data_IF_298911281463
#
_entry.id   IF_298911281463
#
_cell.length_a   1.000
_cell.length_b   1.000
_cell.length_c   1.000
_cell.angle_alpha   90.00
_cell.angle_beta   90.00
_cell.angle_gamma   90.00
#
_symmetry.space_group_name_H-M   'P 1'
#
loop_
_entity.id
_entity.type
_entity.pdbx_description
1 polymer ?
#
# COMPACT_ATOMS: atom_id res chain seq x y z
N UNK A 1 29.16 32.53 -10.95
CA UNK A 1 27.85 31.93 -10.41
C UNK A 1 28.31 31.12 -9.48
N UNK A 2 28.43 31.01 -8.43
CA UNK A 2 29.15 29.34 -7.90
C UNK A 2 28.58 28.53 -7.65
N UNK A 3 29.20 27.85 -7.81
CA UNK A 3 28.97 25.92 -8.53
C UNK A 3 28.19 25.20 -7.33
N UNK A 4 28.30 25.52 -5.74
CA UNK A 4 28.03 25.00 -4.74
C UNK A 4 26.07 26.00 -4.54
N UNK A 5 25.89 27.01 -4.79
CA UNK A 5 25.01 27.60 -4.85
C UNK A 5 23.88 27.05 -6.14
N UNK A 6 24.54 26.43 -6.81
CA UNK A 6 23.50 25.94 -8.01
C UNK A 6 22.97 24.70 -7.73
N UNK A 7 23.93 23.91 -6.77
CA UNK A 7 23.73 22.38 -6.38
C UNK A 7 22.98 22.51 -4.86
N UNK A 8 23.09 23.48 -4.14
CA UNK A 8 21.78 23.61 -3.02
C UNK A 8 20.12 24.00 -3.44
N UNK A 9 20.72 25.08 -4.80
CA UNK A 9 19.25 25.35 -5.16
C UNK A 9 18.38 23.82 -5.89
N UNK A 10 19.46 23.26 -6.53
CA UNK A 10 18.65 22.01 -7.15
C UNK A 10 18.43 20.31 -6.34
N UNK A 11 19.17 20.46 -5.52
CA UNK A 11 19.42 19.88 -4.16
C UNK A 11 17.88 20.20 -3.71
N UNK A 12 17.64 21.35 -2.97
CA UNK A 12 16.07 21.68 -2.45
C UNK A 12 14.93 20.63 -3.18
N UNK A 13 15.17 21.74 -4.23
CA UNK A 13 14.13 21.35 -5.35
C UNK A 13 13.51 20.03 -5.57
N UNK A 14 14.86 19.15 -6.27
CA UNK A 14 14.44 17.98 -6.08
C UNK A 14 14.47 17.23 -4.73
N UNK A 15 14.48 17.63 -3.43
CA UNK A 15 14.27 16.74 -2.33
C UNK A 15 12.93 17.26 -2.49
N UNK A 16 12.12 18.68 -2.77
CA UNK A 16 10.52 18.51 -2.52
C UNK A 16 9.84 18.07 -3.31
N UNK A 17 10.08 17.62 -4.39
CA UNK A 17 9.65 16.59 -5.36
C UNK A 17 9.09 15.73 -4.85
N UNK A 18 10.16 15.39 -4.42
CA UNK A 18 10.60 13.38 -3.52
C UNK A 18 9.84 13.53 -2.56
N UNK A 19 9.61 14.45 -2.15
CA UNK A 19 8.86 14.46 -0.75
C UNK A 19 7.31 14.76 -0.73
N UNK A 20 6.99 15.47 -2.07
CA UNK A 20 5.74 15.78 -2.57
C UNK A 20 5.27 14.20 -3.02
N UNK A 21 5.94 13.60 -3.67
CA UNK A 21 5.85 12.51 -4.33
C UNK A 21 5.56 11.44 -3.38
N UNK A 22 6.45 11.18 -2.40
CA UNK A 22 5.85 10.38 -1.35
C UNK A 22 4.63 10.84 -0.59
N UNK A 23 4.21 11.49 -0.49
CA UNK A 23 3.12 12.48 0.42
C UNK A 23 1.81 12.12 -0.54
N UNK A 24 1.68 12.40 -1.66
CA UNK A 24 0.78 11.75 -3.13
C UNK A 24 0.39 10.45 -2.61
N UNK A 25 1.31 9.74 -2.81
CA UNK A 25 1.64 7.91 -2.72
C UNK A 25 0.81 7.43 -1.48
N UNK A 26 1.24 8.21 -0.72
CA UNK A 26 0.89 7.87 1.39
C UNK A 26 -0.73 8.30 0.81
N UNK A 27 -1.40 9.34 0.33
CA UNK A 27 -2.33 9.44 0.08
C UNK A 27 -3.22 8.78 -0.73
N UNK A 28 -2.57 8.40 -1.71
CA UNK A 28 -3.49 7.49 -2.62
C UNK A 28 -3.49 6.04 -2.08
N UNK A 29 -2.41 5.65 -1.19
CA UNK A 29 -2.60 4.59 -0.62
C UNK A 29 -3.82 4.34 0.44
N UNK A 30 -3.97 5.43 1.37
CA UNK A 30 -4.68 5.68 2.34
C UNK A 30 -6.62 5.79 1.52
N UNK A 31 -6.66 6.53 0.70
CA UNK A 31 -7.77 6.11 -0.29
C UNK A 31 -8.14 5.13 -0.69
N UNK A 32 -7.00 4.18 -1.59
CA UNK A 32 -7.82 3.27 -2.00
C UNK A 32 -8.04 2.09 -0.78
N UNK A 33 -7.76 2.27 0.22
CA UNK A 33 -7.86 1.41 1.47
C UNK A 33 -8.79 1.31 1.97
N UNK A 34 -9.21 3.22 2.67
CA UNK A 34 -10.60 3.47 2.62
C UNK A 34 -11.68 2.60 1.42
N UNK A 35 -11.31 3.12 0.20
CA UNK A 35 -12.47 2.79 -0.61
C UNK A 35 -12.43 1.42 -0.65
N UNK A 36 -11.46 0.42 -0.48
CA UNK A 36 -11.79 -1.29 -0.18
C UNK A 36 -12.01 -1.68 1.02
N UNK A 37 -12.32 -1.07 2.26
CA UNK A 37 -12.64 -1.31 3.25
C UNK A 37 -14.47 -0.58 3.14
N UNK A 38 -14.78 0.36 2.45
CA UNK A 38 -16.24 0.50 2.23
C UNK A 38 -16.45 -0.44 1.14
N UNK A 39 -15.96 -0.91 0.34
CA UNK A 39 -16.74 -1.77 -0.74
C UNK A 39 -16.61 -3.09 -0.26
N UNK A 40 -15.88 -3.94 0.86
CA UNK A 40 -15.66 -4.87 1.93
C UNK A 40 -16.97 -4.39 2.34
N UNK A 41 -17.61 -3.82 3.38
CA UNK A 41 -18.47 -3.32 3.95
C UNK A 41 -19.85 -3.17 3.15
N UNK A 42 -19.42 -2.70 2.07
CA UNK A 42 -21.15 -2.89 1.27
C UNK A 42 -21.60 -4.24 0.57
N UNK A 43 -20.59 -4.95 0.64
CA UNK A 43 -20.65 -6.33 0.24
C UNK A 43 -20.95 -7.68 1.40
N UNK A 44 -20.47 -7.36 2.33
CA UNK A 44 -21.00 -7.54 3.73
C UNK A 44 -22.47 -6.88 4.07
N UNK A 45 -22.91 -5.77 4.04
CA UNK A 45 -24.41 -5.49 4.07
C UNK A 45 -25.14 -6.27 3.43
N UNK A 46 -24.84 -6.50 1.61
CA UNK A 46 -25.34 -7.12 0.38
C UNK A 46 -25.70 -8.59 0.87
N UNK A 47 -24.88 -9.16 1.48
CA UNK A 47 -24.71 -10.76 2.22
C UNK A 47 -25.97 -10.83 3.08
N UNK A 48 -25.79 -9.81 4.33
CA UNK A 48 -26.74 -9.95 5.35
C UNK A 48 -28.34 -9.68 4.51
N UNK A 49 -28.87 -8.79 3.62
CA UNK A 49 -29.88 -8.86 3.29
C UNK A 49 -30.42 -9.91 2.73
N UNK A 50 -29.40 -10.88 2.03
CA UNK A 50 -30.12 -11.83 1.73
C UNK A 50 -29.96 -13.16 2.03
N UNK A 51 -30.17 -12.84 4.08
CA UNK A 51 -30.16 -14.14 5.01
C UNK A 51 -31.67 -15.26 5.11
N UNK A 52 -32.54 -14.40 4.34
CA UNK A 52 -33.82 -15.24 3.91
C UNK A 52 -34.14 -16.16 2.30
N UNK A 53 -32.75 -16.37 1.61
CA UNK A 53 -32.74 -16.56 0.55
C UNK A 53 -33.13 -18.60 0.73
N UNK A 54 -33.58 -18.98 -0.42
CA UNK A 54 -33.85 -20.51 -0.10
C UNK A 54 -32.27 -21.08 -0.41
N UNK A 55 -30.89 -20.75 -0.90
CA UNK A 55 -30.18 -21.79 -0.58
C UNK A 55 -29.04 -20.31 -0.24
N UNK A 56 -29.11 -20.42 1.24
CA UNK A 56 -28.30 -19.04 1.79
C UNK A 56 -26.65 -19.79 2.03
N UNK A 57 -26.24 -20.93 1.84
CA UNK A 57 -25.04 -21.40 2.26
C UNK A 57 -24.08 -21.08 1.08
N UNK A 58 -24.62 -21.84 -0.02
CA UNK A 58 -23.68 -20.64 -1.38
C UNK A 58 -23.81 -19.79 -1.96
N UNK A 59 -25.06 -18.75 -1.37
CA UNK A 59 -24.68 -17.12 -1.69
C UNK A 59 -24.13 -16.51 -0.66
N UNK A 60 -24.28 -17.23 0.37
CA UNK A 60 -23.31 -16.41 2.26
C UNK A 60 -21.76 -16.99 1.21
N UNK A 61 -21.26 -18.39 0.86
CA UNK A 61 -19.70 -18.41 0.93
C UNK A 61 -19.35 -17.74 -0.31
N UNK A 62 -19.68 -17.36 -1.39
CA UNK A 62 -19.23 -16.32 -2.51
C UNK A 62 -19.37 -15.25 -2.02
N UNK A 63 -20.21 -15.07 -1.41
CA UNK A 63 -19.89 -13.26 -0.41
C UNK A 63 -18.98 -12.74 0.43
N UNK A 64 -18.56 -14.17 0.96
CA UNK A 64 -17.55 -14.08 2.28
C UNK A 64 -16.13 -14.09 1.14
N UNK A 65 -16.01 -14.89 0.22
CA UNK A 65 -14.88 -15.36 -0.53
C UNK A 65 -14.45 -13.59 -1.33
N UNK A 66 -15.42 -12.73 -1.64
CA UNK A 66 -15.51 -11.62 -2.03
C UNK A 66 -14.92 -10.45 -1.21
N UNK A 67 -15.66 -10.77 0.08
CA UNK A 67 -15.20 -9.79 1.43
C UNK A 67 -13.93 -9.93 1.92
N UNK A 68 -13.25 -11.53 2.14
CA UNK A 68 -11.82 -11.47 2.24
C UNK A 68 -10.67 -11.03 1.40
N UNK A 69 -11.02 -11.00 0.02
CA UNK A 69 -9.99 -10.40 -0.60
C UNK A 69 -10.07 -9.09 -0.52
N UNK A 70 -11.37 -8.33 -0.70
CA UNK A 70 -11.29 -6.78 -0.10
C UNK A 70 -10.96 -6.25 1.00
N UNK A 71 -11.39 -7.07 1.84
CA UNK A 71 -10.26 -6.82 3.50
C UNK A 71 -8.84 -7.01 3.38
N UNK A 72 -8.48 -8.22 2.33
CA UNK A 72 -7.18 -8.78 2.42
C UNK A 72 -5.97 -7.34 1.79
N UNK A 73 -6.59 -7.14 0.43
CA UNK A 73 -6.29 -5.63 -0.24
C UNK A 73 -6.40 -4.31 0.16
N UNK A 74 -7.12 -4.05 1.35
CA UNK A 74 -7.03 -3.28 2.20
C UNK A 74 -5.81 -3.17 3.18
N UNK A 75 -5.70 -4.52 3.85
CA UNK A 75 -5.14 -4.68 5.19
C UNK A 75 -3.28 -4.77 3.68
N UNK A 76 -3.32 -5.14 2.97
CA UNK A 76 -1.81 -5.18 2.46
C UNK A 76 -1.83 -3.53 2.04
N UNK A 77 -2.78 -2.92 1.60
CA UNK A 77 -2.84 -1.91 2.03
C UNK A 77 -1.88 -0.81 2.81
N UNK A 78 -2.71 -0.93 4.19
CA UNK A 78 -2.46 -0.20 5.03
C UNK A 78 -1.31 -0.88 6.05
N UNK A 79 -0.67 -1.87 5.61
CA UNK A 79 0.84 -2.07 6.42
C UNK A 79 1.62 -2.12 5.28
N UNK A 80 1.57 -2.03 4.16
CA UNK A 80 2.86 -1.77 3.41
C UNK A 80 2.80 -0.14 2.48
N UNK A 81 1.44 0.41 2.45
CA UNK A 81 1.61 1.96 1.94
C UNK A 81 1.14 2.85 2.68
N UNK A 82 0.32 2.41 3.82
CA UNK A 82 -0.19 3.36 4.23
C UNK A 82 0.65 3.78 5.94
N UNK A 83 1.02 2.26 6.23
CA UNK A 83 2.67 2.75 7.32
C UNK A 83 2.97 3.98 7.35
N UNK A 84 3.68 5.16 8.41
CA UNK A 84 4.71 5.68 7.89
C UNK A 84 6.14 5.24 8.08
N UNK A 85 6.97 5.19 6.81
CA UNK A 85 8.18 4.62 7.45
C UNK A 85 9.11 5.48 7.68
N UNK A 86 10.38 4.77 8.48
CA UNK A 86 11.22 5.85 9.08
C UNK A 86 12.04 6.32 8.29
N UNK A 87 11.43 7.19 7.80
CA UNK A 87 12.18 8.38 6.67
C UNK A 87 12.72 9.22 7.62
N UNK A 88 14.34 9.88 7.31
CA UNK A 88 15.11 10.30 8.50
C UNK A 88 14.20 12.29 7.71
N UNK A 89 13.95 12.65 9.34
CA UNK A 89 13.81 13.67 9.80
C UNK A 89 14.76 14.91 8.69
N UNK A 90 14.67 16.06 8.72
CA UNK A 90 15.57 16.94 7.85
C UNK A 90 16.47 17.45 9.65
N UNK A 91 17.77 17.75 9.48
CA UNK A 91 18.77 18.10 10.26
C UNK A 91 18.27 19.94 10.65
N UNK A 92 17.72 19.58 11.72
CA UNK A 92 17.24 21.28 12.11
C UNK A 92 18.70 21.97 12.53
N UNK A 93 18.00 23.75 12.21
CA UNK A 93 19.32 24.58 12.23
C UNK A 93 20.41 24.49 13.25
N UNK A 94 19.78 23.48 14.33
CA UNK A 94 20.77 23.98 15.82
C UNK A 94 21.82 22.52 15.35
N UNK A 95 21.53 22.12 14.88
CA UNK A 95 22.69 20.72 14.54
C UNK A 95 23.53 21.11 13.38
N UNK A 96 23.13 21.72 12.19
CA UNK A 96 23.86 22.66 11.24
C UNK A 96 24.94 23.87 12.11
N UNK A 97 24.82 23.92 13.08
CA UNK A 97 25.16 25.27 14.00
C UNK A 97 26.34 24.62 14.44
N UNK A 98 25.98 23.69 15.24
CA UNK A 98 26.77 22.37 15.74
C UNK A 98 27.84 21.91 14.99
N UNK A 99 27.54 21.53 13.62
CA UNK A 99 28.93 21.14 12.71
C UNK A 99 30.03 22.14 12.36
N UNK A 100 28.97 23.47 12.25
CA UNK A 100 30.12 24.95 12.20
C UNK A 100 30.92 25.09 13.29
N UNK A 101 30.35 24.95 14.35
CA UNK A 101 31.08 25.52 15.71
C UNK A 101 31.95 24.24 15.55
N UNK A 102 32.13 22.95 15.66
CA UNK A 102 32.82 21.61 15.84
C UNK A 102 33.92 21.92 14.97
N UNK A 103 33.75 23.10 13.38
CA UNK A 103 35.14 23.04 12.36
C UNK A 103 35.58 24.11 13.07
N UNK A 104 35.04 25.70 13.58
CA UNK A 104 36.04 26.35 14.22
C UNK A 104 36.65 25.74 15.25
N UNK A 105 36.20 24.99 16.30
CA UNK A 105 37.03 24.34 17.71
C UNK A 105 38.16 23.70 16.73
N UNK A 106 38.05 23.18 15.64
CA UNK A 106 39.60 21.98 15.12
C UNK A 106 40.08 23.10 14.20
N UNK A 107 40.22 24.40 14.69
CA UNK A 107 41.15 25.60 13.96
C UNK A 107 40.95 25.92 12.43
N UNK A 108 40.06 25.20 11.98
CA UNK A 108 39.28 25.86 10.64
C UNK A 108 38.97 27.31 10.33
N UNK A 109 39.36 27.90 9.54
CA UNK A 109 38.58 29.55 9.30
C UNK A 109 37.22 29.59 9.00
N UNK A 110 36.60 30.85 9.44
CA UNK A 110 34.91 30.81 9.33
C UNK A 110 34.46 30.19 7.77
N UNK A 111 34.87 30.59 6.67
CA UNK A 111 34.99 30.82 5.50
C UNK A 111 35.00 29.48 5.32
N UNK A 112 36.34 28.44 5.45
CA UNK A 112 36.12 27.12 5.23
C UNK A 112 35.25 25.82 5.99
N UNK A 113 35.25 26.38 7.28
CA UNK A 113 33.83 26.07 8.36
C UNK A 113 32.97 25.84 7.62
N UNK A 114 31.79 27.40 7.10
CA UNK A 114 31.15 27.59 6.25
C UNK A 114 31.06 26.54 5.07
N UNK A 115 31.86 26.28 4.58
CA UNK A 115 32.09 25.45 2.69
C UNK A 115 32.04 23.95 3.42
N UNK A 116 32.41 23.84 4.29
CA UNK A 116 32.43 21.92 4.79
C UNK A 116 30.78 21.71 5.64
N UNK A 117 30.46 23.01 6.26
CA UNK A 117 28.90 22.10 6.70
C UNK A 117 28.25 22.41 5.38
N UNK A 118 28.21 23.19 4.30
CA UNK A 118 27.37 23.48 3.41
C UNK A 118 27.12 21.87 2.31
N UNK A 119 28.42 21.49 2.48
CA UNK A 119 29.16 20.27 1.75
C UNK A 119 28.72 18.61 2.29
N UNK A 120 28.46 18.77 3.92
CA UNK A 120 27.43 18.25 4.25
C UNK A 120 26.26 18.10 4.82
N UNK A 121 25.75 19.41 4.65
CA UNK A 121 24.06 19.71 4.30
C UNK A 121 23.98 18.57 3.14
N UNK A 122 24.60 19.08 1.87
CA UNK A 122 24.33 18.31 0.78
C UNK A 122 24.05 16.75 0.60
N UNK A 123 25.28 16.40 1.40
CA UNK A 123 25.37 15.42 1.13
C UNK A 123 24.24 13.81 2.07
N UNK A 124 24.08 15.29 3.00
CA UNK A 124 22.74 14.47 3.88
C UNK A 124 20.98 14.63 3.35
N UNK A 125 21.47 15.41 2.19
CA UNK A 125 19.93 15.56 1.25
C UNK A 125 19.86 14.58 0.67
N UNK A 126 21.15 14.01 -0.22
CA UNK A 126 21.02 13.54 -1.07
C UNK A 126 20.59 11.83 -0.43
N UNK A 127 21.41 11.62 0.93
CA UNK A 127 21.02 10.40 1.44
C UNK A 127 19.35 10.14 1.71
N UNK A 128 19.22 11.29 1.86
CA UNK A 128 17.51 11.80 2.38
C UNK A 128 16.75 11.74 1.29
N UNK A 129 17.07 12.10 -0.38
CA UNK A 129 16.36 11.61 -1.52
C UNK A 129 16.70 10.47 -2.08
N UNK A 130 17.54 9.70 -1.66
CA UNK A 130 17.93 7.94 -2.24
C UNK A 130 16.65 7.48 -1.09
N UNK A 131 16.82 7.79 0.13
CA UNK A 131 15.47 6.66 1.33
C UNK A 131 13.93 7.47 1.15
N UNK A 132 13.71 8.58 0.61
CA UNK A 132 12.39 8.84 0.28
C UNK A 132 12.08 8.12 -1.34
N UNK A 133 13.24 8.24 -1.90
CA UNK A 133 12.69 7.70 -3.46
C UNK A 133 12.48 5.78 -2.79
N UNK A 134 13.42 5.16 -2.45
CA UNK A 134 13.28 3.80 -2.49
C UNK A 134 11.77 3.56 -1.39
N UNK A 135 11.38 4.59 -0.28
CA UNK A 135 10.00 4.35 -0.05
C UNK A 135 8.80 4.69 -0.96
N UNK A 136 9.07 5.49 -1.76
CA UNK A 136 8.25 5.72 -3.33
C UNK A 136 8.16 4.59 -3.84
N UNK A 137 9.17 3.67 -4.37
CA UNK A 137 9.35 2.74 -5.17
C UNK A 137 8.41 1.41 -4.35
N UNK A 138 8.63 1.50 -3.44
CA UNK A 138 7.80 0.21 -2.47
C UNK A 138 6.96 0.56 -2.70
N UNK A 139 6.60 1.65 -2.06
CA UNK A 139 4.66 2.42 -1.76
C UNK A 139 4.35 1.90 -3.23
N UNK A 140 4.82 2.60 -4.71
CA UNK A 140 4.55 1.89 -6.06
C UNK A 140 3.61 1.08 -6.04
N UNK A 141 4.66 0.34 -5.69
CA UNK A 141 4.42 -1.67 -6.02
C UNK A 141 3.37 -1.92 -5.63
N UNK A 142 3.44 -1.52 -4.01
CA UNK A 142 2.24 -2.16 -3.14
C UNK A 142 0.90 -1.57 -3.44
N UNK A 143 0.60 -0.64 -4.30
CA UNK A 143 -0.12 0.23 -4.48
C UNK A 143 -0.80 -0.34 -6.12
N UNK A 144 0.11 -0.97 -6.75
CA UNK A 144 0.05 -1.16 -7.91
C UNK A 144 -0.32 -2.98 -7.67
N UNK A 145 -0.04 -3.84 -7.12
CA UNK A 145 -0.48 -5.17 -6.75
C UNK A 145 -1.48 -5.05 -5.94
N UNK A 146 -1.93 -3.95 -5.01
CA UNK A 146 -3.45 -3.91 -4.85
C UNK A 146 -4.22 -3.82 -5.88
N UNK A 147 -3.82 -2.88 -6.83
CA UNK A 147 -4.84 -2.35 -7.94
C UNK A 147 -5.15 -3.52 -8.61
N UNK A 148 -3.74 -4.44 -9.31
CA UNK A 148 -4.05 -5.70 -9.77
C UNK A 148 -4.90 -6.61 -9.25
N UNK A 149 -4.62 -6.74 -7.93
CA UNK A 149 -5.73 -7.24 -7.24
C UNK A 149 -7.29 -7.57 -7.19
N UNK A 150 -7.72 -6.34 -7.04
CA UNK A 150 -8.73 -5.76 -6.82
C UNK A 150 -9.40 -5.68 -8.28
N UNK A 151 -8.86 -5.04 -9.23
CA UNK A 151 -9.28 -5.13 -11.04
C UNK A 151 -9.67 -6.55 -11.69
N UNK A 152 -8.39 -7.44 -11.04
CA UNK A 152 -8.44 -8.38 -12.04
C UNK A 152 -9.05 -10.06 -11.70
N UNK A 153 -7.69 -9.88 -10.13
CA UNK A 153 -8.26 -11.31 -9.42
C UNK A 153 -9.77 -11.19 -8.44
N UNK A 154 -10.84 -10.35 -8.14
CA UNK A 154 -11.56 -9.99 -7.42
C UNK A 154 -13.29 -10.56 -8.06
N UNK A 155 -13.02 -9.72 -9.52
CA UNK A 155 -13.93 -10.04 -10.67
C UNK A 155 -13.92 -11.41 -11.21
N UNK A 156 -12.52 -12.35 -11.14
CA UNK A 156 -12.68 -13.35 -11.56
C UNK A 156 -12.68 -14.09 -10.54
N UNK A 157 -12.15 -14.30 -9.19
CA UNK A 157 -12.78 -15.36 -8.02
C UNK A 157 -14.20 -15.37 -7.71
N UNK A 158 -14.92 -13.99 -8.10
CA UNK A 158 -16.14 -14.15 -7.91
C UNK A 158 -16.77 -15.17 -9.06
N UNK A 159 -16.48 -14.55 -10.16
CA UNK A 159 -17.12 -15.35 -11.69
C UNK A 159 -16.72 -17.15 -11.31
N UNK A 160 -15.89 -17.42 -10.89
CA UNK A 160 -15.22 -18.96 -10.44
C UNK A 160 -16.09 -19.39 -9.21
N UNK A 161 -16.07 -18.53 -8.10
CA UNK A 161 -17.35 -18.70 -7.14
C UNK A 161 -18.59 -18.98 -7.22
N UNK A 162 -19.19 -18.25 -7.96
CA UNK A 162 -20.26 -18.19 -8.71
C UNK A 162 -20.70 -19.13 -9.45
N UNK A 163 -19.64 -20.24 -10.33
CA UNK A 163 -19.68 -21.02 -10.95
C UNK A 163 -19.42 -22.25 -10.52
N UNK A 164 -18.49 -22.68 -9.61
CA UNK A 164 -18.58 -23.79 -8.69
C UNK A 164 -19.58 -23.86 -7.79
N UNK A 165 -20.34 -22.76 -7.22
CA UNK A 165 -21.69 -23.06 -6.67
C UNK A 165 -22.56 -23.66 -7.54
N UNK A 166 -22.62 -23.37 -8.83
CA UNK A 166 -23.89 -23.63 -10.10
C UNK A 166 -23.71 -25.16 -10.48
N UNK A 167 -22.43 -25.64 -9.98
CA UNK A 167 -22.28 -26.86 -10.28
C UNK A 167 -22.02 -27.72 -9.29
N UNK A 168 -22.32 -27.38 -7.86
CA UNK A 168 -22.77 -28.09 -6.65
C UNK A 168 -24.14 -28.67 -6.39
N UNK A 169 -25.31 -27.80 -7.52
CA UNK A 169 -26.80 -29.01 -7.52
C UNK A 169 -27.07 -30.21 -8.08
N UNK A 170 -25.92 -30.33 -9.36
CA UNK A 170 -25.49 -31.40 -10.12
C UNK A 170 -25.26 -32.76 -9.48
N UNK A 171 -23.93 -32.31 -8.29
CA UNK A 171 -23.49 -33.40 -7.64
C UNK A 171 -24.60 -34.02 -6.83
N UNK A 172 -24.91 -32.67 -5.87
CA UNK A 172 -25.93 -33.09 -4.46
C UNK A 172 -27.59 -33.99 -5.16
N UNK A 173 -27.61 -33.82 -6.65
CA UNK A 173 -28.91 -34.41 -7.04
C UNK A 173 -28.78 -36.02 -7.77
N UNK A 174 -27.64 -35.92 -8.45
CA UNK A 174 -26.93 -37.45 -9.11
C UNK A 174 -26.48 -37.95 -7.45
N UNK A 175 -25.84 -37.71 -6.68
CA UNK A 175 -26.07 -39.01 -5.71
C UNK A 175 -26.85 -39.09 -4.81
N UNK A 176 -28.24 -38.32 -4.61
CA UNK A 176 -29.48 -38.58 -4.09
C UNK A 176 -29.57 -39.95 -4.96
N UNK A 177 -29.99 -39.90 -6.12
CA UNK A 177 -30.63 -40.40 -7.11
C UNK A 177 -29.53 -41.73 -7.35
N UNK A 178 -28.39 -41.92 -7.05
CA UNK A 178 -27.98 -42.95 -7.06
C UNK A 178 -28.34 -43.94 -5.59
N UNK A 179 -28.23 -42.94 -4.61
CA UNK A 179 -28.57 -43.89 -3.10
C UNK A 179 -29.65 -44.07 -3.20
N UNK A 180 -30.97 -43.22 -4.19
CA UNK A 180 -32.04 -44.01 -3.75
C UNK A 180 -32.61 -45.15 -5.17
N UNK A 181 -31.32 -45.28 -5.80
CA UNK A 181 -31.76 -46.34 -6.70
C UNK A 181 -30.84 -47.63 -6.40
N UNK A 182 -29.43 -47.49 -5.85
CA UNK A 182 -29.29 -48.66 -4.32
C UNK A 182 -30.30 -48.98 -2.99
N UNK A 183 -31.03 -48.10 -3.13
CA UNK A 183 -31.93 -48.71 -1.31
C UNK A 183 -33.47 -49.32 -2.15
N UNK A 184 -33.66 -49.09 -3.39
CA UNK A 184 -35.11 -49.85 -3.83
C UNK A 184 -34.43 -51.22 -4.76
N UNK A 185 -33.37 -51.80 -4.35
CA UNK A 185 -32.58 -52.76 -5.00
C UNK A 185 -32.32 -53.92 -3.70
N UNK A 186 -32.99 -53.75 -2.67
CA UNK A 186 -32.49 -54.59 -1.38
C UNK A 186 -34.28 -54.35 -1.03
#
# INVERSE_FOLDING_TARGET
MDALKFVEERGGRTFEVVRKSYDDLHDRAVKLATLLIAGGGAMAAFALGKAGAKDPLAQWAGIAVLAVVWFYGAASLVRGGATSKDVPYGVGPAKLLSYYDGWLKAGTTADDALERTRREEIRLEEERVQVYADACSQRSVVIDEAYKLVAVKAPWWALMASAAISLAPVTYATVKHLVFIARSSF
#
